data_IF_465102054317
#
_entry.id   IF_465102054317
#
_cell.length_a   1.000
_cell.length_b   1.000
_cell.length_c   1.000
_cell.angle_alpha   90.00
_cell.angle_beta   90.00
_cell.angle_gamma   90.00
#
_symmetry.space_group_name_H-M   'P 1'
#
loop_
_entity.id
_entity.type
_entity.pdbx_description
1 polymer ?
#
# COMPACT_ATOMS: atom_id res chain seq x y z
N UNK A 1 15.67 -24.94 15.44
CA UNK A 1 14.37 -25.26 14.67
C UNK A 1 14.58 -24.52 12.90
N UNK A 2 14.42 -25.09 12.22
CA UNK A 2 14.42 -24.38 10.96
C UNK A 2 13.30 -23.70 10.92
N UNK A 3 12.82 -22.71 10.21
CA UNK A 3 11.57 -21.42 10.25
C UNK A 3 10.70 -22.35 9.60
N UNK A 4 9.16 -22.57 9.98
CA UNK A 4 8.47 -22.98 9.55
C UNK A 4 8.17 -21.78 7.79
N UNK A 5 8.12 -22.67 6.73
CA UNK A 5 7.92 -21.55 5.33
C UNK A 5 6.22 -21.11 5.56
N UNK A 6 6.49 -19.83 5.41
CA UNK A 6 5.54 -18.72 5.60
C UNK A 6 4.59 -18.55 4.78
N UNK A 7 3.37 -18.75 4.60
CA UNK A 7 2.33 -18.29 3.48
C UNK A 7 1.34 -17.22 3.76
N UNK A 8 1.11 -16.35 2.73
CA UNK A 8 -0.22 -15.90 2.93
C UNK A 8 -0.72 -16.09 1.52
N UNK A 9 -2.12 -15.96 2.23
CA UNK A 9 -3.40 -16.32 1.51
C UNK A 9 -4.11 -14.88 1.92
N UNK A 10 -5.01 -14.60 0.63
CA UNK A 10 -5.90 -13.38 0.96
C UNK A 10 -7.08 -13.33 -0.39
N UNK A 11 -8.08 -13.58 0.27
CA UNK A 11 -9.67 -13.91 -0.71
C UNK A 11 -9.27 -12.75 -1.54
N UNK A 12 -10.23 -12.96 -2.81
CA UNK A 12 -10.78 -12.35 -3.66
C UNK A 12 -11.21 -10.95 -3.57
N UNK A 13 -12.07 -10.89 -2.00
CA UNK A 13 -13.31 -9.75 -1.78
C UNK A 13 -12.15 -8.51 -1.39
N UNK A 14 -11.40 -9.13 -0.55
CA UNK A 14 -10.03 -8.13 0.27
C UNK A 14 -9.00 -7.80 -1.03
N UNK A 15 -8.70 -8.92 -1.81
CA UNK A 15 -7.22 -8.23 -2.49
C UNK A 15 -8.41 -7.30 -3.87
N UNK A 16 -9.61 -7.57 -4.21
CA UNK A 16 -9.60 -6.53 -5.06
C UNK A 16 -10.52 -5.09 -4.60
N UNK A 17 -11.17 -5.66 -3.91
CA UNK A 17 -11.66 -4.24 -3.05
C UNK A 17 -11.38 -2.91 -2.22
N UNK A 18 -10.57 -3.70 -1.23
CA UNK A 18 -10.04 -3.19 -0.26
C UNK A 18 -8.57 -2.35 -0.45
N UNK A 19 -8.05 -3.90 -1.56
CA UNK A 19 -6.25 -3.53 -1.52
C UNK A 19 -6.06 -2.97 -2.77
N UNK A 20 -7.03 -3.32 -3.71
CA UNK A 20 -6.85 -2.99 -5.41
C UNK A 20 -5.78 -3.82 -5.37
N UNK A 21 -5.47 -5.53 -5.18
CA UNK A 21 -4.56 -5.88 -6.03
C UNK A 21 -3.18 -5.67 -4.71
N UNK A 22 -3.10 -5.65 -3.68
CA UNK A 22 -2.28 -5.38 -2.79
C UNK A 22 -1.70 -3.94 -2.89
N UNK A 23 -2.23 -3.24 -4.25
CA UNK A 23 -1.44 -1.80 -3.68
C UNK A 23 -2.26 -0.48 -3.00
N UNK A 24 -3.23 -0.51 -2.30
CA UNK A 24 -3.86 0.33 -1.23
C UNK A 24 -3.65 -0.45 0.19
N UNK A 25 -3.61 -0.07 1.18
CA UNK A 25 -4.58 -0.58 2.41
C UNK A 25 -4.01 -1.46 3.47
N UNK A 26 -2.28 -0.85 3.32
CA UNK A 26 -1.32 -2.13 3.57
C UNK A 26 -1.07 -3.43 2.95
N UNK A 27 -1.63 -2.78 1.65
CA UNK A 27 -0.87 -4.59 0.77
C UNK A 27 0.83 -3.58 0.51
N UNK A 28 1.06 -2.64 0.12
CA UNK A 28 2.24 -2.84 -0.25
C UNK A 28 3.41 -2.96 1.19
N UNK A 29 3.03 -2.54 2.06
CA UNK A 29 3.89 -3.37 3.59
C UNK A 29 3.24 -4.82 3.78
N UNK A 30 2.72 -5.67 3.23
CA UNK A 30 2.90 -6.46 3.29
C UNK A 30 3.49 -7.50 2.33
N UNK A 31 3.36 -6.84 0.62
CA UNK A 31 4.43 -7.25 0.27
C UNK A 31 5.83 -7.31 0.53
N UNK A 32 6.31 -6.33 1.25
CA UNK A 32 7.67 -5.33 1.59
C UNK A 32 7.99 -6.58 3.05
N UNK A 33 6.96 -6.52 3.75
CA UNK A 33 7.34 -7.59 5.11
C UNK A 33 7.43 -8.85 4.56
N UNK A 34 6.83 -9.58 3.36
CA UNK A 34 6.96 -10.99 2.94
C UNK A 34 8.34 -11.24 2.44
N UNK A 35 8.62 -10.03 1.64
CA UNK A 35 10.08 -10.19 1.13
C UNK A 35 10.68 -10.24 2.51
N UNK A 36 10.69 -9.03 2.95
CA UNK A 36 11.89 -9.48 4.24
C UNK A 36 11.71 -10.73 4.64
N UNK A 37 10.36 -11.26 5.37
CA UNK A 37 10.49 -12.51 5.55
C UNK A 37 11.14 -14.17 4.67
N UNK A 38 11.36 -13.74 3.64
CA UNK A 38 11.25 -14.91 2.27
C UNK A 38 9.91 -15.67 2.54
N UNK A 39 8.94 -15.13 3.20
CA UNK A 39 7.51 -15.70 2.92
C UNK A 39 7.09 -15.84 1.53
N UNK A 40 5.70 -16.11 1.39
CA UNK A 40 4.89 -16.67 -0.10
C UNK A 40 4.00 -16.25 -0.08
N UNK A 41 3.23 -15.56 -1.25
CA UNK A 41 1.89 -15.42 -1.40
C UNK A 41 1.24 -16.68 -2.02
N UNK A 42 0.24 -17.30 -1.29
CA UNK A 42 -0.13 -19.01 -1.63
C UNK A 42 -1.36 -18.43 -2.82
N UNK A 43 -1.01 -18.30 -4.10
CA UNK A 43 -2.07 -18.11 -5.00
C UNK A 43 -2.57 -19.43 -5.82
N UNK A 44 -3.74 -19.83 -5.31
CA UNK A 44 -4.67 -20.75 -6.03
C UNK A 44 -4.87 -20.07 -7.31
N UNK A 45 -4.68 -20.70 -8.42
CA UNK A 45 -5.13 -20.92 -9.92
C UNK A 45 -6.35 -20.36 -9.99
N UNK A 46 -7.65 -20.54 -9.08
CA UNK A 46 -9.46 -20.24 -9.13
C UNK A 46 -8.97 -18.64 -8.23
N UNK A 47 -8.15 -18.65 -7.74
CA UNK A 47 -8.32 -17.16 -6.86
C UNK A 47 -7.53 -15.96 -7.66
N UNK A 48 -6.49 -16.39 -8.45
CA UNK A 48 -5.75 -15.60 -9.70
C UNK A 48 -7.15 -15.44 -10.50
N UNK A 49 -7.91 -16.07 -11.01
CA UNK A 49 -8.68 -15.90 -12.19
C UNK A 49 -9.75 -15.05 -11.46
N UNK A 50 -10.37 -15.42 -10.46
CA UNK A 50 -11.06 -14.43 -9.70
C UNK A 50 -10.22 -12.83 -9.73
N UNK A 51 -9.34 -12.84 -8.75
CA UNK A 51 -8.46 -11.33 -8.69
C UNK A 51 -8.72 -10.31 -10.37
N UNK A 52 -8.42 -10.97 -11.33
CA UNK A 52 -8.31 -10.35 -12.63
C UNK A 52 -9.91 -10.02 -13.24
N UNK A 53 -10.49 -10.90 -12.91
CA UNK A 53 -12.18 -10.96 -13.34
C UNK A 53 -12.81 -10.09 -12.77
N UNK A 54 -12.44 -9.59 -11.19
CA UNK A 54 -13.23 -9.12 -10.22
C UNK A 54 -12.60 -7.52 -10.53
N UNK A 55 -11.33 -7.33 -10.51
CA UNK A 55 -10.40 -6.15 -10.89
C UNK A 55 -10.84 -5.45 -12.01
N UNK A 56 -11.48 -6.47 -13.08
CA UNK A 56 -11.57 -5.91 -14.36
C UNK A 56 -12.91 -5.62 -14.41
N UNK A 57 -13.56 -5.90 -13.71
CA UNK A 57 -14.98 -5.40 -13.35
C UNK A 57 -15.37 -4.06 -12.31
N UNK A 58 -13.95 -3.90 -11.87
CA UNK A 58 -14.21 -2.82 -10.85
C UNK A 58 -13.96 -1.62 -11.42
N UNK A 59 -12.75 -2.27 -12.58
CA UNK A 59 -12.32 -0.98 -13.15
C UNK A 59 -12.93 -0.38 -14.37
N UNK A 60 -13.83 -1.44 -14.95
CA UNK A 60 -15.19 -1.10 -15.93
C UNK A 60 -15.90 -0.17 -15.25
N UNK A 61 -16.36 -0.61 -14.39
CA UNK A 61 -17.43 0.76 -13.73
C UNK A 61 -17.16 2.03 -12.80
N UNK A 62 -15.74 1.79 -12.34
CA UNK A 62 -15.37 3.20 -12.04
C UNK A 62 -14.54 4.14 -13.31
N UNK A 63 -14.57 3.47 -14.44
CA UNK A 63 -14.16 4.03 -15.76
C UNK A 63 -15.78 4.90 -16.07
N UNK A 64 -16.26 3.83 -16.26
CA UNK A 64 -17.91 4.04 -16.99
C UNK A 64 -18.65 5.45 -16.01
N UNK A 65 -18.40 5.37 -14.58
CA UNK A 65 -18.64 6.53 -13.48
C UNK A 65 -17.85 7.91 -14.20
N UNK A 66 -16.61 7.74 -14.35
CA UNK A 66 -15.51 8.76 -14.11
C UNK A 66 -16.19 9.31 -15.84
N UNK A 67 -16.26 8.65 -16.90
CA UNK A 67 -16.53 9.22 -18.12
C UNK A 67 -17.99 9.88 -18.06
N UNK A 68 -19.09 9.67 -17.16
CA UNK A 68 -20.17 9.99 -17.20
C UNK A 68 -19.98 11.63 -16.22
N UNK A 69 -19.80 11.61 -15.29
CA UNK A 69 -19.05 12.82 -14.43
C UNK A 69 -18.13 13.64 -15.76
N UNK A 70 -17.34 13.19 -16.32
CA UNK A 70 -16.40 13.99 -17.21
C UNK A 70 -17.29 14.81 -18.25
N UNK A 71 -17.94 13.90 -18.95
CA UNK A 71 -19.17 14.47 -19.96
C UNK A 71 -19.94 15.77 -19.20
N UNK A 72 -20.34 15.27 -17.83
CA UNK A 72 -21.35 16.63 -17.62
C UNK A 72 -20.81 17.88 -17.27
N UNK A 73 -19.30 17.78 -16.86
CA UNK A 73 -19.00 18.80 -16.41
C UNK A 73 -18.46 19.31 -18.09
N UNK A 74 -18.05 18.52 -18.99
CA UNK A 74 -17.78 18.96 -20.48
C UNK A 74 -19.12 19.70 -20.86
N UNK A 75 -20.53 19.66 -20.71
CA UNK A 75 -21.75 19.79 -21.31
C UNK A 75 -21.44 21.78 -20.28
N UNK A 76 -21.31 21.38 -18.55
CA UNK A 76 -21.18 22.39 -17.91
C UNK A 76 -20.51 23.60 -17.98
N UNK A 77 -19.56 23.17 -18.78
CA UNK A 77 -18.07 24.58 -18.57
C UNK A 77 -17.81 24.73 -20.40
N UNK A 78 -18.46 23.98 -21.36
CA UNK A 78 -18.02 24.20 -22.71
C UNK A 78 -17.02 23.78 -23.43
N UNK A 79 -16.11 23.05 -22.41
CA UNK A 79 -14.86 22.84 -22.89
C UNK A 79 -14.44 21.13 -22.75
N UNK A 80 -13.63 20.89 -23.46
CA UNK A 80 -13.49 19.47 -23.76
C UNK A 80 -12.61 18.85 -23.04
N UNK A 81 -12.76 17.79 -22.21
CA UNK A 81 -11.78 17.31 -21.15
C UNK A 81 -11.30 15.74 -21.37
N UNK A 82 -10.42 16.05 -22.52
CA UNK A 82 -9.76 14.78 -23.81
C UNK A 82 -8.47 13.63 -22.77
N UNK A 83 -7.83 14.10 -21.70
CA UNK A 83 -6.84 13.85 -21.41
C UNK A 83 -7.03 13.02 -19.87
N UNK A 84 -8.02 13.11 -19.47
CA UNK A 84 -8.71 12.61 -17.74
C UNK A 84 -8.35 11.12 -17.39
N UNK A 85 -8.66 10.36 -19.10
CA UNK A 85 -9.06 8.68 -18.73
C UNK A 85 -8.01 7.75 -19.08
N UNK A 86 -7.77 6.64 -18.37
CA UNK A 86 -6.77 5.58 -19.09
C UNK A 86 -7.96 5.24 -20.74
N UNK A 87 -7.06 4.86 -21.47
CA UNK A 87 -8.03 3.95 -22.81
C UNK A 87 -8.46 3.05 -22.08
N UNK A 88 -9.82 3.20 -23.10
CA UNK A 88 -10.67 1.36 -22.60
C UNK A 88 -10.17 0.17 -22.53
N UNK A 89 -10.27 -1.05 -21.63
CA UNK A 89 -9.77 -2.19 -20.96
C UNK A 89 -8.56 -2.00 -20.86
N UNK A 90 -7.98 -0.73 -20.61
CA UNK A 90 -6.64 -0.42 -20.06
C UNK A 90 -6.33 -1.93 -18.55
N UNK A 91 -7.39 -1.85 -17.95
CA UNK A 91 -7.45 -2.90 -16.70
C UNK A 91 -7.14 -4.60 -17.13
N UNK A 92 -7.64 -5.08 -18.46
CA UNK A 92 -7.29 -6.09 -18.63
C UNK A 92 -6.03 -6.51 -19.03
N UNK A 93 -4.87 -5.68 -19.12
CA UNK A 93 -3.59 -5.67 -19.55
C UNK A 93 -2.51 -4.96 -18.09
N UNK A 94 -3.44 -4.64 -16.92
CA UNK A 94 -2.88 -3.88 -16.23
C UNK A 94 -2.83 -4.76 -15.29
N UNK A 95 -3.86 -5.76 -14.42
CA UNK A 95 -3.91 -6.43 -13.67
C UNK A 95 -3.28 -7.35 -13.88
N UNK A 96 -3.12 -8.57 -15.38
CA UNK A 96 -1.91 -9.30 -14.97
C UNK A 96 -0.71 -8.86 -14.76
N UNK A 97 -0.31 -7.55 -15.84
CA UNK A 97 1.10 -6.98 -15.36
C UNK A 97 1.55 -7.02 -13.89
N UNK A 98 0.44 -6.61 -12.86
CA UNK A 98 0.23 -5.93 -11.56
C UNK A 98 1.10 -7.39 -10.75
N UNK A 99 -0.11 -8.48 -11.30
CA UNK A 99 0.07 -10.13 -10.20
C UNK A 99 1.70 -10.70 -10.87
N UNK A 100 2.07 -10.54 -12.37
CA UNK A 100 3.17 -10.43 -12.57
C UNK A 100 4.52 -9.92 -11.80
N UNK A 101 4.54 -8.56 -11.38
CA UNK A 101 5.28 -8.09 -10.93
C UNK A 101 5.49 -8.61 -9.91
N UNK A 102 4.50 -9.25 -9.01
CA UNK A 102 4.60 -9.91 -7.46
C UNK A 102 4.81 -11.42 -7.75
N UNK A 103 5.50 -12.29 -9.14
CA UNK A 103 5.74 -13.36 -9.24
C UNK A 103 7.02 -13.61 -8.13
N UNK A 104 7.51 -12.44 -7.60
CA UNK A 104 8.95 -13.15 -6.87
C UNK A 104 8.84 -13.54 -5.74
N UNK A 105 7.38 -13.24 -5.33
CA UNK A 105 7.19 -13.53 -4.03
C UNK A 105 6.04 -14.57 -4.14
N UNK A 106 5.68 -15.07 -5.06
CA UNK A 106 4.12 -16.08 -5.13
C UNK A 106 4.34 -17.52 -5.68
N UNK A 107 3.67 -18.33 -4.85
CA UNK A 107 3.49 -19.73 -5.09
C UNK A 107 2.16 -19.85 -5.97
N UNK A 108 2.73 -19.94 -6.68
CA UNK A 108 1.05 -20.56 -7.62
C UNK A 108 1.15 -21.83 -7.00
N UNK A 109 -0.48 -22.22 -7.01
CA UNK A 109 -0.86 -23.33 -7.10
C UNK A 109 -2.16 -23.83 -7.98
N UNK A 110 -1.44 -24.49 -8.94
CA UNK A 110 -2.12 -25.23 -9.81
C UNK A 110 -2.96 -26.14 -9.69
N UNK A 111 -4.47 -25.85 -10.09
CA UNK A 111 -5.35 -26.54 -9.95
C UNK A 111 -5.77 -28.16 -10.44
N UNK A 112 -5.11 -29.30 -10.01
CA UNK A 112 -4.99 -30.33 -10.26
C UNK A 112 -6.33 -31.28 -10.93
N UNK A 113 -6.22 -32.57 -11.24
CA UNK A 113 -7.72 -33.10 -11.67
C UNK A 113 -8.00 -33.68 -9.69
N UNK A 114 -6.84 -34.25 -9.27
CA UNK A 114 -7.11 -34.62 -8.20
C UNK A 114 -7.79 -33.48 -7.18
N UNK A 115 -7.28 -31.83 -7.05
CA UNK A 115 -7.61 -31.26 -6.35
C UNK A 115 -8.99 -30.53 -6.41
N UNK A 116 -9.19 -30.48 -8.03
CA UNK A 116 -11.14 -30.55 -8.74
C UNK A 116 -11.76 -31.81 -8.04
N UNK A 117 -11.74 -33.00 -7.43
CA UNK A 117 -12.36 -34.16 -7.28
C UNK A 117 -12.42 -33.57 -6.11
N UNK A 118 -11.85 -33.71 -5.66
CA UNK A 118 -11.88 -33.16 -3.53
C UNK A 118 -12.87 -32.51 -3.60
N UNK A 119 -12.48 -31.54 -4.24
CA UNK A 119 -12.92 -30.21 -3.96
C UNK A 119 -14.79 -30.23 -4.76
N UNK A 120 -14.68 -30.87 -5.24
CA UNK A 120 -16.60 -31.41 -5.83
C UNK A 120 -16.98 -32.33 -4.89
N UNK A 121 -16.15 -33.24 -4.36
CA UNK A 121 -16.68 -34.16 -3.19
C UNK A 121 -16.86 -33.24 -1.98
N UNK A 122 -16.36 -32.45 -1.77
CA UNK A 122 -16.63 -31.93 -0.18
C UNK A 122 -17.71 -30.85 -0.46
N UNK A 123 -17.69 -30.44 -2.10
CA UNK A 123 -18.89 -29.27 -2.04
C UNK A 123 -20.65 -30.35 -2.17
N UNK A 124 -20.15 -31.54 -2.77
CA UNK A 124 -21.63 -32.58 -2.57
C UNK A 124 -21.79 -32.86 -1.55
N UNK A 125 -20.69 -33.22 -0.35
CA UNK A 125 -21.23 -33.24 1.04
C UNK A 125 -21.34 -32.31 1.94
N UNK A 126 -21.38 -31.49 1.33
CA UNK A 126 -21.94 -30.07 2.09
C UNK A 126 -21.07 -30.02 3.24
N UNK A 127 -19.38 -30.23 2.79
CA UNK A 127 -18.52 -29.91 3.93
C UNK A 127 -17.98 -28.15 3.79
N UNK A 128 -17.89 -27.51 5.14
CA UNK A 128 -17.46 -26.63 4.80
C UNK A 128 -15.71 -26.34 3.95
N UNK A 129 -15.70 -25.10 3.37
CA UNK A 129 -15.73 -24.03 3.55
C UNK A 129 -17.65 -24.38 2.76
N UNK A 130 -18.27 -25.31 1.87
CA UNK A 130 -19.12 -25.31 1.72
C UNK A 130 -20.73 -24.96 2.54
N UNK A 131 -21.42 -24.43 2.35
CA UNK A 131 -22.15 -23.85 3.81
C UNK A 131 -23.79 -24.78 3.81
N UNK A 132 -23.66 -25.23 2.17
CA UNK A 132 -24.70 -26.88 1.89
C UNK A 132 -24.65 -27.01 0.81
N UNK A 133 -25.22 -28.16 0.83
CA UNK A 133 -24.72 -29.39 -0.36
C UNK A 133 -24.95 -28.66 -1.27
N UNK A 134 -23.89 -28.89 -2.41
CA UNK A 134 -23.69 -28.89 -4.27
C UNK A 134 -23.61 -27.17 -4.29
N UNK A 135 -23.00 -26.83 -3.56
CA UNK A 135 -22.73 -24.95 -3.29
C UNK A 135 -21.24 -24.77 -2.95
N UNK A 136 -20.69 -23.16 -3.48
CA UNK A 136 -19.54 -23.04 -3.03
C UNK A 136 -18.38 -24.49 -2.99
N UNK A 137 -18.61 -24.59 -4.22
CA UNK A 137 -17.60 -25.25 -5.28
C UNK A 137 -15.91 -24.57 -5.21
N UNK A 138 -15.81 -23.09 -5.94
CA UNK A 138 -15.40 -22.03 -5.69
C UNK A 138 -14.11 -22.64 -4.17
N UNK A 139 -14.86 -22.25 -3.14
CA UNK A 139 -14.16 -21.91 -1.81
C UNK A 139 -13.94 -22.81 -1.26
N UNK A 140 -14.37 -24.61 -1.78
CA UNK A 140 -13.89 -25.28 -1.14
C UNK A 140 -12.67 -25.87 -2.22
N UNK A 141 -12.20 -25.43 -3.46
CA UNK A 141 -11.64 -25.49 -4.55
C UNK A 141 -9.97 -24.27 -4.09
N UNK A 142 -10.75 -23.57 -3.57
CA UNK A 142 -9.50 -22.81 -2.62
C UNK A 142 -9.10 -23.42 -1.49
N UNK A 143 -9.40 -23.85 -0.44
CA UNK A 143 -9.62 -24.77 0.54
C UNK A 143 -8.55 -25.90 -0.02
N UNK A 144 -8.89 -26.81 -0.68
CA UNK A 144 -8.07 -27.87 -1.12
C UNK A 144 -6.79 -27.82 -1.72
N UNK A 145 -7.32 -26.50 -2.56
CA UNK A 145 -5.54 -25.77 -3.08
C UNK A 145 -4.58 -25.26 -1.79
N UNK A 146 -5.26 -24.84 -0.73
CA UNK A 146 -4.45 -24.42 0.71
C UNK A 146 -3.76 -25.45 1.37
N UNK A 147 -4.35 -26.59 1.61
CA UNK A 147 -4.16 -27.73 2.22
C UNK A 147 -3.26 -28.76 1.57
N UNK A 148 -3.04 -28.31 -0.21
CA UNK A 148 -1.73 -28.80 -0.50
C UNK A 148 -0.59 -28.34 -0.49
N UNK A 149 -0.32 -27.12 0.07
CA UNK A 149 0.60 -26.75 0.98
C UNK A 149 1.62 -27.62 0.92
N UNK A 150 3.22 -27.45 1.03
CA UNK A 150 4.34 -27.99 2.01
C UNK A 150 4.30 -28.36 3.22
N UNK A 151 4.05 -29.73 4.08
CA UNK A 151 3.46 -30.13 5.21
C UNK A 151 4.96 -29.38 5.84
N UNK A 152 4.47 -28.75 7.36
CA UNK A 152 5.24 -27.90 8.20
C UNK A 152 5.01 -26.32 8.18
N UNK A 153 4.24 -25.99 6.71
CA UNK A 153 4.17 -24.39 6.71
C UNK A 153 3.01 -23.64 7.49
N UNK A 154 3.49 -22.53 7.79
CA UNK A 154 2.46 -21.77 8.67
C UNK A 154 1.88 -20.66 7.59
N UNK A 155 0.64 -20.80 7.44
CA UNK A 155 -0.55 -19.95 6.74
C UNK A 155 -0.77 -18.76 7.50
N UNK A 156 -1.08 -18.03 6.97
CA UNK A 156 -1.99 -16.53 7.49
C UNK A 156 -2.62 -16.23 6.33
N UNK A 157 -3.81 -16.48 6.82
CA UNK A 157 -5.17 -16.53 5.80
C UNK A 157 -6.33 -15.41 6.55
N UNK A 158 -6.08 -14.41 5.37
CA UNK A 158 -6.56 -12.77 4.82
C UNK A 158 -7.70 -13.08 4.79
N UNK A 159 -9.23 -12.92 5.29
CA UNK A 159 -10.34 -12.92 4.63
C UNK A 159 -11.54 -11.93 5.60
N UNK A 160 -12.63 -12.02 4.36
CA UNK A 160 -13.66 -11.15 4.75
C UNK A 160 -14.74 -11.67 4.64
N UNK A 161 -14.50 -12.67 4.23
CA UNK A 161 -16.04 -13.95 4.08
C UNK A 161 -15.95 -14.70 5.43
N UNK A 162 -16.84 -14.07 6.33
CA UNK A 162 -17.47 -14.52 7.95
C UNK A 162 -18.42 -15.16 7.72
N UNK A 163 -18.38 -16.20 6.48
CA UNK A 163 -19.63 -16.73 6.30
C UNK A 163 -19.32 -17.82 6.11
N UNK A 164 -18.28 -18.53 5.01
CA UNK A 164 -17.94 -19.09 4.28
C UNK A 164 -16.73 -20.29 5.31
N UNK A 165 -16.19 -19.26 6.14
CA UNK A 165 -14.68 -19.74 6.76
C UNK A 165 -14.65 -19.82 8.13
N UNK A 166 -15.56 -18.71 8.49
CA UNK A 166 -15.78 -18.60 9.98
C UNK A 166 -17.53 -18.58 10.53
N UNK A 167 -17.50 -19.03 12.16
CA UNK A 167 -18.84 -19.33 12.93
C UNK A 167 -18.26 -18.20 13.87
N UNK A 168 -19.38 -17.63 14.26
CA UNK A 168 -19.30 -16.70 15.19
C UNK A 168 -17.96 -15.88 15.41
N UNK A 169 -17.75 -15.50 14.11
CA UNK A 169 -16.85 -14.53 14.18
C UNK A 169 -15.45 -15.00 14.65
N UNK A 170 -14.95 -16.32 14.76
CA UNK A 170 -13.99 -17.44 14.83
C UNK A 170 -13.68 -17.97 13.81
N UNK A 171 -12.64 -18.22 12.88
CA UNK A 171 -12.24 -19.36 12.45
C UNK A 171 -12.77 -20.42 12.60
N UNK A 172 -13.25 -21.54 11.30
CA UNK A 172 -14.23 -22.82 11.97
C UNK A 172 -12.78 -23.74 12.22
N UNK A 173 -12.94 -24.32 13.34
CA UNK A 173 -12.53 -24.94 14.10
C UNK A 173 -12.24 -26.30 13.59
N UNK A 174 -13.21 -26.59 12.48
CA UNK A 174 -12.89 -28.12 12.10
C UNK A 174 -12.34 -27.96 11.12
N UNK A 175 -11.73 -26.77 10.24
CA UNK A 175 -10.55 -26.31 9.22
C UNK A 175 -9.60 -26.08 10.06
N UNK A 176 -9.59 -25.79 11.04
CA UNK A 176 -7.86 -25.85 11.54
C UNK A 176 -7.56 -26.72 11.99
N UNK A 177 -8.16 -28.31 12.50
CA UNK A 177 -8.25 -29.60 12.63
C UNK A 177 -7.91 -30.15 11.28
N UNK A 178 -8.61 -30.13 10.26
CA UNK A 178 -8.22 -30.38 8.80
C UNK A 178 -6.80 -30.15 8.35
N UNK A 179 -6.53 -28.62 8.71
CA UNK A 179 -5.06 -27.90 8.47
C UNK A 179 -4.10 -28.88 9.38
N UNK A 180 -4.02 -28.29 10.66
CA UNK A 180 -3.32 -29.38 11.75
C UNK A 180 -2.86 -30.68 11.28
N UNK A 181 -3.97 -31.40 10.63
CA UNK A 181 -4.19 -33.12 10.34
C UNK A 181 -3.03 -33.06 9.05
N UNK A 182 -2.95 -32.18 8.07
CA UNK A 182 -1.99 -31.75 7.19
C UNK A 182 -0.78 -31.15 7.59
N UNK A 183 -0.29 -31.03 8.93
CA UNK A 183 0.93 -30.33 9.68
C UNK A 183 0.83 -28.74 9.27
N UNK A 184 0.08 -28.04 8.33
CA UNK A 184 -0.34 -26.60 7.98
C UNK A 184 -0.77 -26.06 9.57
N UNK A 185 0.27 -24.68 10.04
CA UNK A 185 0.08 -23.92 11.14
C UNK A 185 -0.98 -22.94 10.08
N UNK A 186 -2.29 -22.54 10.26
CA UNK A 186 -3.56 -21.46 9.94
C UNK A 186 -3.40 -20.62 10.59
N UNK A 187 -3.06 -18.91 10.71
CA UNK A 187 -2.94 -18.00 11.66
C UNK A 187 -4.32 -16.79 10.77
N UNK A 188 -5.46 -17.17 11.36
CA UNK A 188 -6.53 -16.37 10.19
C UNK A 188 -6.45 -14.70 11.25
N UNK A 189 -6.09 -14.01 9.95
CA UNK A 189 -6.54 -12.45 10.39
C UNK A 189 -8.30 -11.73 9.75
N UNK A 190 -8.81 -11.13 10.29
CA UNK A 190 -10.04 -10.60 10.30
C UNK A 190 -9.12 -8.95 9.23
N UNK A 191 -10.08 -9.29 8.29
CA UNK A 191 -9.63 -8.28 7.59
C UNK A 191 -10.71 -7.27 7.41
N UNK A 192 -12.25 -7.22 8.47
CA UNK A 192 -13.48 -6.65 8.20
C UNK A 192 -13.04 -5.17 8.42
N UNK A 193 -12.95 -4.54 9.67
CA UNK A 193 -12.39 -3.33 9.66
C UNK A 193 -11.45 -2.71 9.65
N UNK A 194 -10.45 -3.77 9.67
CA UNK A 194 -9.01 -2.87 9.64
C UNK A 194 -8.50 -3.20 8.41
N UNK A 195 -8.83 -3.84 6.92
CA UNK A 195 -8.04 -4.29 5.93
C UNK A 195 -7.14 -5.26 6.45
N UNK A 196 -5.96 -5.15 5.81
CA UNK A 196 -4.82 -5.96 6.21
C UNK A 196 -3.90 -5.42 7.42
N UNK A 197 -3.85 -4.11 7.92
CA UNK A 197 -3.49 -3.42 8.92
C UNK A 197 -3.26 -4.76 9.88
N UNK A 198 -4.06 -5.80 10.28
CA UNK A 198 -4.29 -6.82 11.45
C UNK A 198 -2.47 -7.73 10.74
N UNK A 199 -2.92 -8.15 9.69
CA UNK A 199 -1.95 -9.11 8.72
C UNK A 199 -0.28 -8.24 9.31
N UNK A 200 -0.56 -7.05 8.42
CA UNK A 200 0.74 -6.40 8.77
C UNK A 200 1.44 -6.27 10.19
N UNK A 201 0.47 -6.18 11.34
CA UNK A 201 0.78 -6.14 12.48
C UNK A 201 1.46 -7.67 13.08
N UNK A 202 1.02 -8.78 12.39
CA UNK A 202 1.72 -9.87 12.52
C UNK A 202 2.59 -10.27 12.26
N UNK A 203 2.46 -9.65 10.46
CA UNK A 203 3.81 -9.90 9.92
C UNK A 203 5.01 -9.28 10.71
N UNK A 204 5.06 -8.08 11.84
CA UNK A 204 5.83 -7.46 11.63
C UNK A 204 6.49 -7.88 12.92
N UNK A 205 5.39 -8.57 13.87
CA UNK A 205 5.87 -9.62 14.99
C UNK A 205 6.83 -10.38 14.28
N UNK A 206 6.16 -11.13 13.53
CA UNK A 206 7.14 -12.52 13.45
C UNK A 206 8.41 -12.11 12.62
N UNK A 207 8.42 -10.95 12.29
CA UNK A 207 10.21 -10.49 11.56
C UNK A 207 10.84 -10.28 12.77
N UNK A 208 10.35 -9.54 14.13
CA UNK A 208 10.99 -9.07 14.94
C UNK A 208 11.63 -10.49 15.59
N UNK A 209 10.64 -11.03 16.09
CA UNK A 209 11.00 -12.77 16.10
C UNK A 209 11.88 -13.86 15.54
N UNK A 210 11.73 -13.48 14.08
CA UNK A 210 12.83 -14.04 12.89
C UNK A 210 14.26 -13.07 13.39
N UNK A 211 14.54 -11.89 13.40
CA UNK A 211 15.82 -10.73 13.81
C UNK A 211 16.32 -11.48 15.25
N UNK A 212 15.58 -12.06 16.00
CA UNK A 212 15.64 -12.28 17.65
C UNK A 212 16.20 -13.50 17.43
N UNK A 213 16.16 -14.70 16.35
CA UNK A 213 16.49 -16.01 16.37
C UNK A 213 18.04 -16.01 15.63
N UNK A 214 18.41 -15.22 15.12
CA UNK A 214 19.51 -14.33 14.51
C UNK A 214 20.52 -14.97 15.83
N UNK A 215 21.28 -16.25 15.80
CA UNK A 215 22.23 -16.07 16.63
C UNK A 215 23.03 -15.29 16.85
N UNK A 216 23.59 -14.04 17.51
CA UNK A 216 24.30 -12.73 17.50
C UNK A 216 25.80 -13.01 16.71
N UNK A 217 25.88 -11.98 16.10
CA UNK A 217 27.53 -11.81 15.92
C UNK A 217 28.64 -12.46 17.31
N UNK A 218 28.81 -13.79 16.17
CA UNK A 218 30.19 -14.53 16.50
C UNK A 218 30.80 -13.52 15.77
N UNK A 219 31.27 -12.40 16.86
CA UNK A 219 32.57 -11.77 16.79
C UNK A 219 33.96 -12.79 16.95
N UNK A 220 34.20 -13.38 15.41
CA UNK A 220 35.94 -14.10 15.03
C UNK A 220 35.73 -13.54 13.91
N UNK A 221 37.01 -13.13 13.80
CA UNK A 221 37.73 -12.85 12.53
C UNK A 221 37.67 -11.59 11.92
N UNK A 222 38.73 -10.95 12.42
CA UNK A 222 39.56 -9.41 11.25
C UNK A 222 38.95 -9.22 10.19
N UNK A 223 38.89 -7.99 10.56
CA UNK A 223 37.98 -7.21 8.96
C UNK A 223 39.75 -7.64 8.04
N UNK A 224 39.99 -7.92 7.11
CA UNK A 224 41.04 -6.99 6.13
C UNK A 224 41.07 -5.91 5.61
N UNK A 225 42.00 -5.14 6.30
CA UNK A 225 42.16 -3.98 5.84
C UNK A 225 41.81 -3.34 4.12
N UNK A 226 41.14 -2.96 4.41
CA UNK A 226 40.82 -1.95 2.86
C UNK A 226 41.97 -1.61 2.35
N UNK A 227 42.20 -1.65 0.75
CA UNK A 227 42.84 -0.97 0.40
C UNK A 227 42.87 0.18 0.06
N UNK A 228 43.98 0.71 0.58
CA UNK A 228 44.35 2.36 0.77
C UNK A 228 44.34 2.67 -0.84
N UNK A 229 43.35 3.26 -1.21
CA UNK A 229 43.14 3.71 -2.76
C UNK A 229 43.78 5.13 -2.85
N UNK A 230 45.14 5.15 -3.36
CA UNK A 230 46.11 5.74 -3.92
C UNK A 230 45.47 6.19 -4.85
N UNK A 231 44.98 7.79 -4.57
CA UNK A 231 45.18 8.55 -5.98
C UNK A 231 44.13 8.95 -7.06
N UNK A 232 43.48 9.58 -7.08
CA UNK A 232 43.36 10.38 -8.09
C UNK A 232 42.38 11.53 -7.58
N UNK A 233 43.53 12.97 -8.10
CA UNK A 233 42.75 14.31 -7.69
C UNK A 233 42.07 14.53 -8.59
N UNK A 234 40.89 14.28 -8.49
CA UNK A 234 39.80 15.67 -8.94
C UNK A 234 39.59 16.83 -8.51
N UNK A 235 39.19 17.89 -9.24
CA UNK A 235 39.28 19.20 -8.29
C UNK A 235 37.96 19.19 -7.74
N UNK A 236 38.21 19.61 -6.19
CA UNK A 236 37.17 19.56 -5.25
C UNK A 236 36.58 20.81 -5.71
N UNK A 237 35.56 20.83 -6.46
CA UNK A 237 34.51 21.76 -6.06
C UNK A 237 33.55 21.84 -4.63
N UNK A 238 33.91 23.08 -4.09
CA UNK A 238 33.41 23.25 -3.01
C UNK A 238 31.96 23.66 -3.27
N UNK A 239 31.16 22.99 -2.59
CA UNK A 239 29.64 23.38 -2.17
C UNK A 239 29.36 24.47 -2.15
N UNK A 240 28.98 25.59 -2.61
CA UNK A 240 28.43 26.95 -2.16
C UNK A 240 26.69 26.79 -1.92
N UNK A 241 27.33 27.55 -0.63
CA UNK A 241 25.83 27.73 0.08
C UNK A 241 25.14 28.59 -0.50
N UNK A 242 23.76 28.69 -0.51
CA UNK A 242 22.68 29.75 -0.92
C UNK A 242 22.49 31.03 -0.30
N UNK A 243 23.65 31.93 -0.40
CA UNK A 243 23.49 33.00 0.20
C UNK A 243 24.20 34.01 -0.71
N UNK A 244 23.85 34.62 -1.87
CA UNK A 244 24.21 35.79 -2.39
C UNK A 244 23.18 35.68 -3.78
N UNK A 245 21.92 35.34 -3.91
CA UNK A 245 21.24 35.78 -5.42
C UNK A 245 21.18 37.36 -5.41
N UNK A 246 22.48 38.32 -5.91
CA UNK A 246 21.51 39.90 -6.35
C UNK A 246 20.43 39.86 -7.16
N UNK A 247 20.06 40.01 -6.79
CA UNK A 247 18.50 40.64 -7.79
C UNK A 247 19.34 41.30 -8.83
N UNK A 248 18.92 40.72 -9.72
CA UNK A 248 19.24 41.69 -11.04
C UNK A 248 17.41 41.43 -11.50
N UNK A 249 17.24 43.03 -11.65
CA UNK A 249 16.16 43.46 -12.06
C UNK A 249 16.45 43.82 -13.57
N UNK A 250 15.73 43.03 -14.49
CA UNK A 250 15.51 43.72 -16.18
C UNK A 250 14.60 45.00 -15.84
N UNK A 251 15.26 46.20 -16.39
CA UNK A 251 14.67 47.48 -16.89
C UNK A 251 14.17 47.05 -18.00
N UNK A 252 12.51 47.10 -17.91
CA UNK A 252 11.59 47.35 -18.71
C UNK A 252 11.47 48.71 -18.49
N UNK A 253 10.94 49.53 -19.47
CA UNK A 253 10.13 50.59 -19.29
C UNK A 253 9.20 50.57 -18.85
N UNK A 254 8.17 51.25 -18.00
CA UNK A 254 6.74 51.11 -17.85
C UNK A 254 5.81 52.35 -18.80
N UNK A 255 5.20 51.57 -20.03
CA UNK A 255 4.35 51.57 -20.45
C UNK A 255 3.35 51.73 -19.99
N UNK A 256 2.35 52.62 -19.13
CA UNK A 256 0.94 52.71 -18.74
C UNK A 256 -0.47 52.01 -19.31
N UNK A 257 -0.45 51.09 -19.09
CA UNK A 257 -1.58 50.49 -19.16
C UNK A 257 -2.38 50.72 -18.48
N UNK A 258 -4.20 51.26 -19.47
CA UNK A 258 -5.27 51.47 -18.76
C UNK A 258 -5.89 50.77 -17.61
N UNK A 259 -6.87 51.69 -16.46
CA UNK A 259 -6.98 50.70 -15.65
C UNK A 259 -8.04 49.79 -15.52
N UNK A 260 -7.96 48.47 -14.56
CA UNK A 260 -8.91 47.56 -15.07
C UNK A 260 -7.94 46.58 -14.37
N UNK A 261 -7.11 46.18 -14.39
CA UNK A 261 -6.48 44.74 -13.88
C UNK A 261 -5.81 44.58 -12.40
N UNK A 262 -6.01 45.16 -11.40
CA UNK A 262 -5.48 44.13 -10.23
C UNK A 262 -5.13 43.27 -10.32
N UNK A 263 -3.36 42.66 -11.13
CA UNK A 263 -2.73 42.19 -10.44
C UNK A 263 -2.56 41.27 -8.78
N UNK A 264 -3.57 40.42 -8.88
CA UNK A 264 -3.61 40.23 -7.25
C UNK A 264 -2.02 39.57 -6.83
N UNK A 265 -1.24 40.10 -6.59
CA UNK A 265 0.22 39.93 -6.60
C UNK A 265 0.37 38.94 -5.24
N UNK A 266 -0.90 38.37 -4.19
CA UNK A 266 -0.78 37.28 -3.55
C UNK A 266 -1.51 36.16 -3.61
N UNK A 267 -1.50 35.64 -5.01
CA UNK A 267 -2.26 34.22 -5.60
C UNK A 267 -1.13 33.58 -5.62
N UNK A 268 0.36 34.08 -6.26
CA UNK A 268 1.40 32.55 -6.10
C UNK A 268 1.48 32.14 -4.30
N UNK A 269 1.54 33.38 -3.59
CA UNK A 269 1.83 32.87 -2.31
C UNK A 269 0.79 32.11 -1.98
N UNK A 270 -0.29 32.25 -1.93
CA UNK A 270 -1.58 31.72 -1.59
C UNK A 270 -1.37 30.03 -2.08
N UNK A 271 -1.01 29.83 -3.14
CA UNK A 271 -1.37 28.25 -4.26
C UNK A 271 0.11 27.67 -3.70
N UNK A 272 1.36 28.33 -3.17
CA UNK A 272 2.19 27.85 -2.67
C UNK A 272 1.90 27.21 -1.16
N UNK A 273 1.27 28.15 -0.46
CA UNK A 273 0.87 27.68 0.97
C UNK A 273 -0.37 26.63 0.75
N UNK A 274 -1.35 26.66 0.32
CA UNK A 274 -2.26 25.65 -0.22
C UNK A 274 -1.72 24.36 -0.64
N UNK A 275 -0.74 24.05 -1.75
CA UNK A 275 0.18 22.96 -1.92
C UNK A 275 0.72 22.30 -1.16
N UNK A 276 1.52 23.32 0.11
CA UNK A 276 2.21 23.10 1.22
C UNK A 276 1.49 22.37 2.50
N UNK A 277 -0.18 23.06 2.59
CA UNK A 277 -1.10 22.42 3.31
C UNK A 277 -1.32 21.08 3.53
N UNK A 278 -1.97 20.72 1.76
CA UNK A 278 -2.20 19.49 1.36
C UNK A 278 -0.88 18.61 1.22
N UNK A 279 -0.04 19.06 1.05
CA UNK A 279 1.13 18.60 1.44
C UNK A 279 1.37 17.74 2.58
N UNK A 280 1.45 18.77 4.23
CA UNK A 280 1.04 18.36 5.34
C UNK A 280 0.66 17.25 5.84
N UNK A 281 -0.93 17.66 5.27
CA UNK A 281 -2.12 17.13 5.71
C UNK A 281 -2.15 15.58 5.43
N UNK A 282 -1.34 15.54 4.10
CA UNK A 282 -0.50 14.06 2.73
C UNK A 282 0.02 13.63 4.29
N UNK A 283 1.42 13.89 4.67
CA UNK A 283 2.19 13.17 5.27
C UNK A 283 2.07 12.45 7.05
N UNK A 284 0.90 13.37 7.21
CA UNK A 284 0.61 13.16 8.60
C UNK A 284 -0.61 12.07 8.63
N UNK A 285 -1.17 12.29 7.32
CA UNK A 285 -2.34 11.28 7.11
C UNK A 285 -1.67 9.98 6.74
N UNK A 286 -0.44 9.91 5.92
CA UNK A 286 0.10 8.80 5.54
C UNK A 286 1.02 7.89 6.47
N UNK A 287 1.59 8.79 7.45
CA UNK A 287 1.98 8.50 9.28
C UNK A 287 1.27 7.74 10.22
N UNK A 288 -0.04 8.20 10.11
CA UNK A 288 -0.80 7.84 10.82
C UNK A 288 -0.70 8.59 12.29
N UNK A 289 0.39 8.98 13.01
CA UNK A 289 1.16 9.40 13.52
C UNK A 289 2.48 9.43 13.62
N UNK A 290 3.05 10.87 13.61
CA UNK A 290 4.37 11.54 13.32
C UNK A 290 4.52 12.49 14.56
N UNK A 291 5.89 12.37 14.96
CA UNK A 291 6.17 13.31 16.16
C UNK A 291 6.62 14.49 15.74
N UNK A 292 6.57 15.57 16.45
CA UNK A 292 6.40 17.17 15.87
C UNK A 292 8.05 17.72 15.12
N UNK A 293 9.36 17.25 15.66
CA UNK A 293 10.36 17.57 14.97
C UNK A 293 10.16 16.28 13.42
N UNK A 294 9.72 15.53 13.64
CA UNK A 294 10.04 14.44 12.13
C UNK A 294 8.85 14.69 11.31
N UNK A 295 7.66 15.21 11.59
CA UNK A 295 6.92 15.85 10.85
C UNK A 295 7.26 17.38 9.88
N UNK A 296 7.98 18.04 10.83
CA UNK A 296 9.15 19.23 10.13
C UNK A 296 10.44 19.07 9.25
N UNK A 297 10.50 17.79 9.66
CA UNK A 297 12.17 17.29 9.31
C UNK A 297 11.64 16.55 7.85
N UNK A 298 10.51 15.86 7.83
CA UNK A 298 10.05 15.41 6.24
C UNK A 298 9.45 16.71 5.70
N UNK A 299 8.77 17.49 5.97
CA UNK A 299 8.33 18.74 5.23
C UNK A 299 9.67 20.00 4.98
N UNK A 300 10.62 19.41 5.36
CA UNK A 300 11.79 20.51 4.79
C UNK A 300 12.50 19.48 4.34
N UNK A 301 12.98 18.42 4.00
CA UNK A 301 13.13 17.36 3.30
C UNK A 301 12.57 17.72 2.40
N UNK A 302 11.34 17.71 1.95
CA UNK A 302 10.02 17.99 0.80
C UNK A 302 10.46 19.28 0.25
N UNK A 303 11.31 20.15 0.63
CA UNK A 303 11.53 21.40 0.44
C UNK A 303 10.90 22.57 0.92
N UNK A 304 10.41 22.13 1.75
CA UNK A 304 9.80 23.70 3.08
C UNK A 304 10.77 24.12 3.43
N UNK A 305 10.88 25.66 3.96
CA UNK A 305 11.53 26.10 5.16
C UNK A 305 10.68 25.84 6.06
N UNK A 306 11.48 25.56 7.29
CA UNK A 306 11.51 25.26 8.45
C UNK A 306 10.14 25.86 9.06
N UNK A 307 9.85 27.22 9.00
CA UNK A 307 8.99 28.21 9.46
C UNK A 307 7.87 28.29 9.18
N UNK A 308 7.73 27.85 7.52
CA UNK A 308 6.51 27.42 6.94
C UNK A 308 6.04 25.95 7.24
N UNK A 309 6.55 25.23 7.39
CA UNK A 309 6.14 23.48 7.84
C UNK A 309 5.96 24.00 9.13
N UNK A 310 6.56 24.88 10.37
CA UNK A 310 5.63 24.68 11.52
C UNK A 310 4.46 25.84 11.09
N UNK A 311 4.22 26.55 10.73
CA UNK A 311 2.88 27.50 10.36
C UNK A 311 2.22 26.66 10.12
N UNK A 312 2.39 25.55 8.76
CA UNK A 312 1.50 25.19 7.82
C UNK A 312 0.72 23.51 9.30
N UNK A 313 1.68 23.05 9.66
CA UNK A 313 1.04 22.20 10.85
C UNK A 313 -0.13 22.72 12.28
N UNK A 314 0.67 23.83 12.60
CA UNK A 314 0.06 24.59 13.44
C UNK A 314 -1.65 24.96 13.01
N UNK A 315 -1.67 25.60 11.53
CA UNK A 315 -2.94 25.78 10.62
C UNK A 315 -3.75 24.91 10.67
N UNK A 316 -3.20 23.26 10.55
CA UNK A 316 -3.94 22.04 10.09
C UNK A 316 -4.46 21.91 11.47
N UNK A 317 -3.85 21.76 12.75
CA UNK A 317 -4.24 21.58 13.57
C UNK A 317 -5.21 22.59 14.42
N UNK A 318 -4.96 23.84 13.86
CA UNK A 318 -6.20 24.62 14.46
C UNK A 318 -7.59 24.53 13.72
N UNK A 319 -7.40 24.36 12.37
CA UNK A 319 -8.48 24.16 11.40
C UNK A 319 -8.87 22.63 12.10
N UNK A 320 -8.76 21.96 13.00
CA UNK A 320 -9.06 20.56 12.89
C UNK A 320 -9.25 18.57 12.14
N UNK A 321 -8.16 19.40 11.29
CA UNK A 321 -7.68 18.62 10.11
C UNK A 321 -6.37 17.31 10.27
N UNK A 322 -5.74 18.12 11.73
CA UNK A 322 -4.97 17.15 12.29
C UNK A 322 -5.11 17.41 14.17
N UNK A 323 -4.91 16.58 14.80
CA UNK A 323 -5.22 16.66 16.24
C UNK A 323 -3.48 16.71 16.92
N UNK A 324 -3.27 18.03 17.46
CA UNK A 324 -2.19 18.06 17.92
C UNK A 324 -1.82 17.49 19.59
N UNK A 325 -1.06 16.85 20.16
CA UNK A 325 -1.68 15.61 21.44
C UNK A 325 0.02 16.98 22.20
N UNK A 326 0.49 17.48 21.97
CA UNK A 326 1.42 18.06 22.34
C UNK A 326 3.20 17.84 21.41
N UNK A 327 3.41 16.44 21.48
CA UNK A 327 4.43 15.56 20.99
C UNK A 327 4.32 15.50 19.78
N UNK A 328 3.37 14.81 19.58
CA UNK A 328 2.68 14.29 18.13
C UNK A 328 1.83 15.07 17.23
N UNK A 329 1.20 14.82 15.98
CA UNK A 329 0.47 15.14 15.15
C UNK A 329 0.02 13.97 14.49
N UNK A 330 -1.42 13.64 15.04
CA UNK A 330 -2.36 12.51 14.92
C UNK A 330 -3.23 12.87 13.57
N UNK A 331 -3.30 12.25 12.84
CA UNK A 331 -4.69 12.00 11.81
C UNK A 331 -6.00 12.12 12.51
N UNK A 332 -6.66 12.90 11.39
CA UNK A 332 -8.32 13.41 12.00
C UNK A 332 -8.79 12.58 10.37
N UNK A 333 -9.42 11.51 10.54
CA UNK A 333 -9.97 10.78 9.68
C UNK A 333 -11.07 11.48 9.06
N UNK A 334 -10.90 11.88 7.23
CA UNK A 334 -11.95 12.50 6.22
C UNK A 334 -11.48 12.36 4.99
N UNK A 335 -12.53 12.84 4.23
CA UNK A 335 -12.17 12.63 2.86
C UNK A 335 -11.18 13.48 2.08
N UNK A 336 -10.59 14.88 3.50
CA UNK A 336 -9.07 15.50 2.74
C UNK A 336 -8.04 14.42 3.20
N UNK A 337 -8.20 14.09 4.28
CA UNK A 337 -7.03 13.48 4.81
C UNK A 337 -7.12 12.32 3.24
N UNK A 338 -7.65 11.70 3.17
CA UNK A 338 -8.04 10.62 2.05
C UNK A 338 -7.28 10.93 0.97
N UNK A 339 -7.58 11.59 0.15
CA UNK A 339 -7.14 12.48 -1.37
C UNK A 339 -5.55 13.21 -0.87
N UNK A 340 -5.00 13.90 -0.17
CA UNK A 340 -3.94 14.44 0.44
C UNK A 340 -2.81 13.29 0.74
N UNK A 341 -3.21 12.20 1.28
CA UNK A 341 -2.42 10.64 1.23
C UNK A 341 -1.91 10.09 -0.08
N UNK A 342 -2.88 10.00 -0.99
CA UNK A 342 -2.61 10.17 -2.38
C UNK A 342 -2.03 11.00 -2.98
N UNK A 343 -1.63 12.03 -2.68
CA UNK A 343 -0.94 12.86 -3.24
C UNK A 343 0.30 12.66 -3.59
N UNK A 344 0.62 12.53 -1.86
CA UNK A 344 2.32 12.55 -1.42
C UNK A 344 2.57 11.42 -1.55
N UNK A 345 1.99 10.29 -1.38
CA UNK A 345 2.24 8.82 -2.13
C UNK A 345 3.75 8.27 -2.07
N UNK A 346 4.07 8.80 -3.36
CA UNK A 346 5.29 8.97 -4.01
C UNK A 346 6.75 9.41 -3.22
N UNK A 347 6.42 10.53 -2.91
CA UNK A 347 7.43 11.46 -2.39
C UNK A 347 7.11 11.00 -0.94
N UNK A 348 6.43 10.32 -0.42
CA UNK A 348 6.51 9.53 1.12
C UNK A 348 7.68 8.16 0.83
N UNK A 349 7.56 7.91 -0.08
CA UNK A 349 8.30 6.13 -0.46
C UNK A 349 9.48 6.97 -0.42
N UNK A 350 9.84 8.08 -1.18
CA UNK A 350 11.18 8.38 -1.18
C UNK A 350 11.98 8.65 -0.21
N UNK A 351 11.51 9.91 0.37
CA UNK A 351 11.97 10.61 1.88
C UNK A 351 12.02 9.40 2.92
N UNK A 352 11.31 8.65 3.22
CA UNK A 352 11.25 7.51 4.18
C UNK A 352 12.02 6.29 4.38
N UNK A 353 12.70 6.18 3.07
CA UNK A 353 13.61 4.95 2.55
C UNK A 353 12.73 3.39 3.08
N UNK A 354 11.47 4.07 2.95
CA UNK A 354 10.31 3.02 2.76
C UNK A 354 10.61 2.02 1.78
N UNK A 355 11.61 2.64 0.49
CA UNK A 355 11.59 2.15 -0.52
C UNK A 355 13.01 1.19 -0.21
N UNK A 356 13.05 0.05 -0.37
CA UNK A 356 14.06 -0.93 -0.42
C UNK A 356 13.36 -2.44 0.52
#
# INVERSE_FOLDING_TARGET
>A
MIGRPLFFFCDANTVVYDTHLLAKKGGPEVVRLLRALRAQIALPEVSRAEYLSNYAKVASSAHEDAEAVLSKLETLSGHRVTAALPQAKFWEAHGPKFLGDLKDITFEISASADLKAAALDRAVEGRKPAMKANQDIKDCLIWECLLSLPAGSELVFASRDMRAFYRDSKFDDALLKEAENRDLLITPVDCGPQNLHAAVSLLKVRLAAAKALEPGDLRLGDEPDEPTAAGDEGPVVAPVLPGDIKQNVPDVPTVAAPPGERLDVVAPARDFFRSLEEKALGLISYLGRAGKQEAINLLVQSGAAVDAARNVLERLALAGMIRDTGNNYLRVDGVHAQRATELVEEEMIKLTGLGG
#
